data_IF_443494183633
#
_entry.id   IF_443494183633
#
_cell.length_a   1.000
_cell.length_b   1.000
_cell.length_c   1.000
_cell.angle_alpha   90.00
_cell.angle_beta   90.00
_cell.angle_gamma   90.00
#
_symmetry.space_group_name_H-M   'P 1'
#
loop_
_entity.id
_entity.type
_entity.pdbx_description
1 polymer ?
#
# COMPACT_ATOMS: atom_id res chain seq x y z
N UNK A 1 4.72 9.15 -17.15
CA UNK A 1 3.95 10.41 -16.84
C UNK A 1 3.03 10.37 -17.71
N UNK A 2 3.03 10.07 -19.39
CA UNK A 2 2.44 9.90 -20.41
C UNK A 2 0.95 9.14 -20.11
N UNK A 3 0.86 7.80 -19.78
CA UNK A 3 -0.15 7.49 -18.98
C UNK A 3 -1.23 7.94 -18.69
N UNK A 4 -1.09 9.20 -18.06
CA UNK A 4 -1.81 10.03 -17.15
C UNK A 4 -2.02 11.57 -18.05
N UNK A 5 -1.37 11.63 -19.01
CA UNK A 5 -1.36 13.11 -19.73
C UNK A 5 -1.88 12.73 -21.20
N UNK A 6 -1.23 11.41 -21.71
CA UNK A 6 -1.59 11.06 -23.11
C UNK A 6 -2.58 11.14 -23.79
N UNK A 7 -3.30 11.99 -24.88
CA UNK A 7 -4.81 12.41 -25.68
C UNK A 7 -4.82 11.56 -26.59
N UNK A 8 -6.38 10.99 -27.41
CA UNK A 8 -6.24 10.77 -28.42
C UNK A 8 -6.89 12.30 -29.34
N UNK A 9 -7.36 12.12 -30.31
CA UNK A 9 -7.38 12.88 -31.24
C UNK A 9 -8.31 13.79 -30.92
N UNK A 10 -9.34 13.28 -29.50
CA UNK A 10 -10.23 13.50 -29.72
C UNK A 10 -10.46 14.19 -28.50
N UNK A 11 -9.29 14.39 -27.71
CA UNK A 11 -8.71 15.24 -26.26
C UNK A 11 -9.09 14.34 -25.11
N UNK A 12 -9.35 12.95 -25.59
CA UNK A 12 -10.15 12.43 -24.64
C UNK A 12 -7.98 11.71 -24.15
N UNK A 13 -8.19 11.42 -22.35
CA UNK A 13 -7.00 10.43 -22.06
C UNK A 13 -6.98 9.12 -22.81
N UNK A 14 -5.69 8.64 -23.42
CA UNK A 14 -6.09 7.20 -23.81
C UNK A 14 -5.36 6.40 -23.40
N UNK A 15 -4.59 6.46 -22.27
CA UNK A 15 -3.95 5.37 -21.16
C UNK A 15 -2.88 4.59 -21.89
N UNK A 16 -1.41 5.49 -22.30
CA UNK A 16 -1.24 4.41 -22.87
C UNK A 16 -0.32 3.53 -22.14
N UNK A 17 -0.68 1.99 -22.57
CA UNK A 17 0.47 1.03 -21.47
C UNK A 17 1.99 1.59 -21.94
N UNK A 18 2.77 1.12 -21.04
CA UNK A 18 4.44 1.72 -20.75
C UNK A 18 4.66 0.27 -20.29
N UNK A 19 5.71 -0.20 -20.83
CA UNK A 19 6.47 -1.30 -19.71
C UNK A 19 6.82 -1.04 -18.47
N UNK A 20 6.73 -1.80 -17.57
CA UNK A 20 7.13 -1.52 -16.41
C UNK A 20 8.55 -2.15 -16.24
N UNK A 21 8.62 0.05 -15.45
CA UNK A 21 10.49 0.01 -15.47
C UNK A 21 10.78 0.40 -14.03
N UNK A 22 10.61 -0.59 -13.68
CA UNK A 22 11.39 -0.25 -11.97
C UNK A 22 12.54 -0.02 -11.72
N UNK A 23 13.30 0.65 -10.80
CA UNK A 23 14.29 1.09 -10.39
C UNK A 23 14.41 0.31 -9.31
N UNK A 24 16.00 -0.62 -9.70
CA UNK A 24 17.13 -1.31 -7.98
C UNK A 24 18.42 -0.71 -7.98
N UNK A 25 18.55 -0.70 -7.30
CA UNK A 25 20.24 -0.70 -6.47
C UNK A 25 20.17 -1.64 -5.43
N UNK A 26 22.05 -1.96 -5.42
CA UNK A 26 22.13 -3.04 -4.60
C UNK A 26 23.59 -2.23 -4.11
N UNK A 27 23.64 -2.57 -2.89
CA UNK A 27 25.23 -2.14 -2.27
C UNK A 27 25.62 -3.27 -1.24
N UNK A 28 26.81 -3.69 -0.99
CA UNK A 28 27.18 -4.60 0.32
C UNK A 28 28.31 -4.32 0.71
N UNK A 29 28.73 -4.06 2.20
CA UNK A 29 29.90 -4.28 2.93
C UNK A 29 30.54 -5.49 3.21
N UNK A 30 31.50 -6.21 3.63
CA UNK A 30 31.56 -7.38 4.32
C UNK A 30 32.76 -7.36 5.00
N UNK A 31 33.44 -7.52 5.76
CA UNK A 31 34.68 -8.17 6.75
C UNK A 31 34.38 -9.22 7.17
N UNK A 32 35.97 -10.07 7.01
CA UNK A 32 36.31 -11.57 7.89
C UNK A 32 37.00 -11.30 8.22
N UNK A 33 37.81 -11.28 9.90
CA UNK A 33 38.27 -11.36 10.75
C UNK A 33 38.30 -12.83 11.38
N UNK A 34 39.79 -13.09 12.20
CA UNK A 34 39.89 -14.12 12.76
C UNK A 34 40.34 -13.81 13.97
N UNK A 35 40.28 -14.67 14.52
CA UNK A 35 40.63 -14.37 16.28
C UNK A 35 41.00 -15.90 16.84
N UNK A 36 42.48 -16.08 17.01
CA UNK A 36 42.67 -17.52 17.64
C UNK A 36 42.11 -18.49 16.61
N UNK A 37 41.40 -19.51 16.84
CA UNK A 37 40.89 -20.46 15.64
C UNK A 37 39.36 -20.49 15.62
N UNK A 38 38.49 -18.88 15.75
CA UNK A 38 37.32 -18.42 15.70
C UNK A 38 37.26 -17.21 13.90
N UNK A 39 36.64 -17.40 13.24
CA UNK A 39 36.62 -16.82 12.14
C UNK A 39 35.13 -16.61 12.20
N UNK A 40 34.90 -15.11 12.23
CA UNK A 40 34.00 -14.06 12.04
C UNK A 40 33.71 -13.31 10.79
N UNK A 41 32.75 -13.30 9.82
CA UNK A 41 32.35 -12.95 9.30
C UNK A 41 31.07 -11.76 9.49
N UNK A 42 31.18 -10.54 9.60
CA UNK A 42 29.82 -9.46 9.18
C UNK A 42 29.85 -8.65 8.37
N UNK A 43 28.58 -8.75 7.45
CA UNK A 43 28.30 -7.82 6.31
C UNK A 43 26.87 -7.05 6.39
N UNK A 44 27.06 -6.00 5.83
CA UNK A 44 25.59 -5.14 5.91
C UNK A 44 25.05 -5.41 4.48
N UNK A 45 24.21 -5.40 3.98
CA UNK A 45 23.42 -5.14 2.65
C UNK A 45 22.40 -4.30 2.65
N UNK A 46 22.60 -3.62 1.78
CA UNK A 46 21.71 -2.13 1.79
C UNK A 46 21.24 -2.50 -0.25
N UNK A 47 19.60 -2.73 -0.23
CA UNK A 47 18.67 -2.53 -1.14
C UNK A 47 18.02 -1.69 -1.28
N UNK A 48 17.98 -0.88 -2.59
CA UNK A 48 16.98 0.10 -2.62
C UNK A 48 15.88 -0.30 -3.76
N UNK A 49 14.89 -0.48 -3.63
CA UNK A 49 14.07 -0.29 -4.54
C UNK A 49 12.55 0.35 -4.78
N UNK A 50 11.87 1.00 -6.16
CA UNK A 50 11.98 1.97 -6.79
C UNK A 50 10.73 1.25 -7.99
N UNK A 51 9.06 1.18 -7.51
CA UNK A 51 8.12 0.54 -8.49
C UNK A 51 8.54 1.42 -9.96
N UNK A 52 8.89 2.62 -9.13
CA UNK A 52 8.63 3.89 -10.80
C UNK A 52 7.39 3.77 -11.84
N UNK A 53 6.54 3.61 -10.47
CA UNK A 53 5.12 3.45 -10.70
C UNK A 53 3.85 4.57 -10.29
N UNK A 54 2.94 4.66 -10.74
CA UNK A 54 1.70 5.23 -9.74
C UNK A 54 0.69 3.98 -9.30
N UNK A 55 0.82 4.22 -8.12
CA UNK A 55 -0.55 3.20 -7.14
C UNK A 55 -1.35 3.92 -6.66
N UNK A 56 -2.48 3.18 -6.32
CA UNK A 56 -3.35 3.84 -5.86
C UNK A 56 -3.38 4.26 -3.90
N UNK A 57 -4.02 5.46 -3.92
CA UNK A 57 -4.27 5.92 -2.54
C UNK A 57 -4.64 5.52 -1.64
N UNK A 58 -5.91 4.55 -2.13
CA UNK A 58 -7.09 3.75 -1.27
C UNK A 58 -7.09 2.73 -2.07
N UNK A 59 -6.77 1.02 -1.97
CA UNK A 59 -6.98 0.25 -2.71
C UNK A 59 -8.57 -0.08 -2.79
N UNK A 60 -9.62 0.63 -2.08
CA UNK A 60 -11.31 0.65 -2.29
C UNK A 60 -12.25 1.62 -2.28
N UNK A 61 -11.10 2.80 -3.02
CA UNK A 61 -11.74 3.67 -3.64
C UNK A 61 -10.86 4.63 -4.98
N UNK A 62 -11.39 5.17 -5.70
CA UNK A 62 -10.67 6.19 -6.71
C UNK A 62 -10.84 7.61 -5.91
N UNK A 63 -11.33 8.00 -4.94
CA UNK A 63 -11.30 9.58 -4.35
C UNK A 63 -11.24 9.15 -2.62
N UNK A 64 -11.37 10.07 -2.54
CA UNK A 64 -10.55 10.39 -0.67
C UNK A 64 -12.11 10.06 -0.15
N UNK A 65 -12.22 9.13 0.78
CA UNK A 65 -13.78 8.60 1.85
C UNK A 65 -13.13 9.81 2.83
N UNK A 66 -14.42 10.21 2.77
CA UNK A 66 -14.35 10.77 4.70
C UNK A 66 -14.00 10.06 5.89
N UNK A 67 -13.61 10.74 6.25
CA UNK A 67 -12.91 10.38 7.97
C UNK A 67 -14.12 10.17 8.79
N UNK A 68 -14.03 9.42 9.77
CA UNK A 68 -15.59 9.15 11.02
C UNK A 68 -15.23 11.05 12.09
N UNK A 69 -13.95 11.58 11.96
CA UNK A 69 -14.03 12.64 12.51
C UNK A 69 -15.05 14.10 11.71
N UNK A 70 -14.67 13.89 10.42
CA UNK A 70 -15.09 15.21 9.65
C UNK A 70 -16.82 14.75 9.25
N UNK A 71 -16.89 13.16 9.33
CA UNK A 71 -18.62 12.79 9.23
C UNK A 71 -19.63 13.42 10.86
N UNK A 72 -19.04 12.86 11.69
CA UNK A 72 -19.46 13.05 12.50
C UNK A 72 -19.68 15.06 13.20
N UNK A 73 -18.26 15.34 12.46
CA UNK A 73 -18.32 16.84 13.07
C UNK A 73 -19.97 18.00 12.01
N UNK A 74 -19.86 17.29 11.08
CA UNK A 74 -20.77 17.57 10.22
C UNK A 74 -22.64 16.82 10.85
N UNK A 75 -22.76 15.63 11.47
CA UNK A 75 -23.55 15.19 11.68
C UNK A 75 -23.84 14.73 13.45
N UNK A 76 -23.80 16.25 14.06
CA UNK A 76 -23.85 16.17 15.35
C UNK A 76 -24.75 15.82 16.02
N UNK A 77 -25.93 15.33 15.42
CA UNK A 77 -26.84 14.62 15.54
C UNK A 77 -26.88 12.55 16.10
N UNK A 78 -25.57 12.43 15.17
CA UNK A 78 -25.19 11.01 15.41
C UNK A 78 -23.98 10.61 16.37
N UNK A 79 -24.66 9.76 16.99
CA UNK A 79 -22.94 9.16 18.08
C UNK A 79 -22.22 8.32 17.20
N UNK A 80 -21.01 9.06 17.64
CA UNK A 80 -19.95 8.05 16.90
C UNK A 80 -19.26 6.80 17.69
N UNK A 81 -19.48 5.77 17.58
CA UNK A 81 -18.94 4.98 18.25
C UNK A 81 -17.15 4.53 19.34
N UNK A 82 -17.66 4.80 20.61
CA UNK A 82 -16.44 4.63 21.26
C UNK A 82 -15.02 4.62 20.85
N UNK A 83 -14.99 2.95 19.75
CA UNK A 83 -14.18 2.11 19.36
C UNK A 83 -13.58 2.85 18.03
N UNK A 84 -14.32 3.63 17.45
CA UNK A 84 -14.09 4.25 16.05
C UNK A 84 -13.42 5.67 16.18
N UNK A 85 -11.96 5.60 15.94
CA UNK A 85 -10.98 6.57 15.89
C UNK A 85 -11.44 7.51 14.63
N UNK A 86 -10.93 8.90 14.71
CA UNK A 86 -10.95 10.22 14.02
C UNK A 86 -10.52 9.83 12.38
N UNK A 87 -9.54 8.92 12.17
CA UNK A 87 -8.90 8.63 10.89
C UNK A 87 -9.88 7.40 10.27
N UNK A 88 -11.23 6.83 10.73
CA UNK A 88 -11.90 5.72 10.32
C UNK A 88 -12.01 5.93 8.87
N UNK A 89 -12.26 5.12 7.95
CA UNK A 89 -12.90 5.99 6.57
C UNK A 89 -14.70 5.25 6.78
N UNK A 90 -15.26 6.41 6.24
CA UNK A 90 -16.87 5.96 6.48
C UNK A 90 -17.44 5.02 5.07
N UNK A 91 -18.59 4.14 5.69
CA UNK A 91 -18.73 3.58 4.56
C UNK A 91 -20.54 3.61 4.55
N UNK A 92 -21.42 3.85 3.57
CA UNK A 92 -22.50 3.99 3.68
C UNK A 92 -23.28 2.80 2.50
N UNK A 93 -24.59 2.83 3.05
CA UNK A 93 -25.71 1.85 3.01
C UNK A 93 -25.75 2.22 1.09
N UNK A 94 -25.97 3.24 -0.03
CA UNK A 94 -26.10 3.66 -0.90
C UNK A 94 -25.04 5.03 -1.60
N UNK A 95 -25.41 5.27 -2.51
CA UNK A 95 -24.21 6.13 -3.09
C UNK A 95 -25.10 7.78 -2.85
N UNK A 96 -25.94 8.04 -2.26
CA UNK A 96 -26.78 9.04 -1.35
C UNK A 96 -27.55 9.18 -0.70
N UNK A 97 -26.73 7.90 0.34
CA UNK A 97 -27.12 7.67 1.94
C UNK A 97 -26.09 8.24 3.06
N UNK A 98 -26.84 8.24 3.72
CA UNK A 98 -25.94 8.66 5.17
C UNK A 98 -26.17 7.98 6.31
N UNK A 99 -26.91 6.58 6.10
CA UNK A 99 -27.06 5.60 6.64
C UNK A 99 -25.60 4.84 6.89
N UNK A 100 -24.77 5.00 7.84
CA UNK A 100 -23.40 4.27 8.05
C UNK A 100 -23.99 2.63 8.41
N UNK A 101 -22.99 1.73 7.05
CA UNK A 101 -22.87 0.77 7.20
C UNK A 101 -21.92 -0.02 7.76
N UNK A 102 -19.91 0.78 7.88
CA UNK A 102 -19.09 0.70 8.83
C UNK A 102 -18.27 1.52 8.45
N UNK A 103 -17.06 0.72 8.99
CA UNK A 103 -16.08 1.79 8.95
C UNK A 103 -14.72 0.72 8.39
N UNK A 104 -13.54 1.49 8.13
CA UNK A 104 -12.55 0.63 7.69
C UNK A 104 -10.78 1.74 8.22
N UNK A 105 -9.98 1.09 9.07
CA UNK A 105 -9.13 1.50 9.14
C UNK A 105 -7.74 0.66 8.62
N UNK A 106 -6.80 1.24 7.54
CA UNK A 106 -6.13 0.24 7.09
C UNK A 106 -6.57 -1.00 6.10
N UNK A 107 -6.42 -1.98 6.31
CA UNK A 107 -7.49 -3.39 5.93
C UNK A 107 -8.32 -3.72 7.05
N UNK A 108 -8.16 -3.00 7.82
CA UNK A 108 -9.37 -3.46 9.11
C UNK A 108 -10.60 -2.82 8.81
N UNK A 109 -11.64 -4.00 9.01
CA UNK A 109 -13.13 -3.39 8.48
C UNK A 109 -13.65 -3.41 9.88
N UNK A 110 -14.76 -2.51 10.15
CA UNK A 110 -15.82 -2.70 10.85
C UNK A 110 -17.30 -2.21 11.26
N UNK A 111 -17.87 -3.05 11.93
CA UNK A 111 -19.69 -2.81 11.89
C UNK A 111 -19.81 -1.24 12.56
N UNK A 112 -21.20 -0.90 12.06
CA UNK A 112 -21.36 0.53 12.80
C UNK A 112 -21.43 0.79 14.36
N UNK A 113 -21.45 -0.14 14.85
CA UNK A 113 -21.41 -0.11 16.43
C UNK A 113 -20.08 -0.18 16.88
N UNK A 114 -18.83 -0.15 15.37
CA UNK A 114 -17.39 -0.07 15.86
C UNK A 114 -16.59 -1.34 16.41
N UNK A 115 -17.50 -2.92 15.94
CA UNK A 115 -17.34 -3.99 16.53
C UNK A 115 -16.66 -4.04 15.02
N UNK A 116 -15.07 -4.82 15.28
CA UNK A 116 -13.88 -5.18 14.40
C UNK A 116 -14.38 -6.66 13.35
N UNK A 117 -14.61 -6.73 12.73
CA UNK A 117 -14.96 -8.26 11.70
C UNK A 117 -13.62 -8.57 10.70
N UNK A 118 -13.56 -9.32 10.16
CA UNK A 118 -12.81 -9.86 9.48
C UNK A 118 -12.48 -9.66 7.95
N UNK A 119 -13.38 -8.87 7.23
CA UNK A 119 -13.38 -8.29 6.22
C UNK A 119 -14.46 -7.34 5.58
N UNK A 120 -14.49 -6.97 4.96
CA UNK A 120 -15.36 -5.84 4.24
C UNK A 120 -16.63 -7.06 3.71
N UNK A 121 -16.43 -8.11 3.14
CA UNK A 121 -17.49 -9.15 2.96
C UNK A 121 -18.96 -9.41 3.74
N UNK A 122 -18.03 -9.09 5.52
CA UNK A 122 -19.11 -9.77 6.59
C UNK A 122 -19.87 -8.20 6.36
N UNK A 123 -19.99 -7.39 6.12
CA UNK A 123 -20.54 -5.73 6.16
C UNK A 123 -21.22 -5.70 4.84
N UNK A 124 -20.50 -6.01 3.48
CA UNK A 124 -21.28 -5.65 2.21
C UNK A 124 -22.24 -6.85 1.95
N UNK A 125 -21.68 -8.24 2.24
CA UNK A 125 -22.32 -9.36 1.70
C UNK A 125 -22.48 -9.63 0.52
N UNK A 126 -21.22 -9.62 -0.13
CA UNK A 126 -20.95 -9.39 -1.23
C UNK A 126 -21.54 -8.64 -2.56
N UNK A 127 -22.49 -7.66 -1.96
CA UNK A 127 -23.05 -6.41 -2.74
C UNK A 127 -21.55 -5.21 -2.95
N UNK A 128 -22.61 -3.97 -3.44
CA UNK A 128 -21.53 -3.16 -3.92
C UNK A 128 -21.40 -2.33 -2.41
N UNK A 129 -19.86 -1.77 -2.54
CA UNK A 129 -19.05 -1.32 -1.47
C UNK A 129 -19.01 0.63 -1.83
N UNK A 130 -20.18 0.83 -1.11
CA UNK A 130 -20.01 2.64 -0.98
C UNK A 130 -19.22 3.40 -0.33
N UNK A 131 -17.99 3.78 -0.92
CA UNK A 131 -17.52 4.63 0.53
C UNK A 131 -18.16 5.99 0.62
N UNK A 132 -18.36 6.51 1.57
CA UNK A 132 -18.95 8.39 1.71
C UNK A 132 -17.35 9.05 1.26
N UNK A 133 -17.64 9.68 -0.30
CA UNK A 133 -16.83 10.64 -0.19
C UNK A 133 -17.07 11.42 0.07
N UNK A 134 -15.56 12.56 0.40
CA UNK A 134 -15.71 13.98 1.23
C UNK A 134 -16.53 14.56 -0.03
N UNK A 135 -16.07 14.77 -1.48
CA UNK A 135 -17.04 15.68 -2.60
C UNK A 135 -17.75 14.81 -3.58
N UNK A 136 -19.25 14.67 -3.29
CA UNK A 136 -20.41 13.65 -3.78
C UNK A 136 -20.41 14.90 -5.13
N UNK A 137 -20.60 15.61 -5.54
CA UNK A 137 -20.88 16.96 -6.24
C UNK A 137 -20.15 17.01 -7.50
N UNK A 138 -18.87 16.97 -6.97
CA UNK A 138 -17.83 17.53 -8.53
C UNK A 138 -16.88 16.47 -8.70
N UNK A 139 -17.25 15.21 -8.56
CA UNK A 139 -16.31 13.82 -8.89
C UNK A 139 -16.65 13.75 -10.16
N UNK A 140 -15.74 14.09 -11.05
CA UNK A 140 -15.66 13.41 -12.43
C UNK A 140 -15.20 11.73 -12.33
N UNK A 141 -16.56 10.70 -12.41
CA UNK A 141 -16.43 9.98 -12.90
C UNK A 141 -15.78 9.11 -14.02
N UNK A 142 -15.90 9.71 -14.95
CA UNK A 142 -15.52 9.59 -16.64
C UNK A 142 -13.78 9.44 -16.18
N UNK A 143 -13.19 8.57 -16.05
CA UNK A 143 -11.72 8.67 -15.99
C UNK A 143 -11.08 9.05 -17.49
N UNK A 144 -11.58 8.74 -18.27
CA UNK A 144 -11.13 9.85 -20.13
C UNK A 144 -11.64 10.74 -19.64
N UNK A 145 -12.15 11.13 -19.01
CA UNK A 145 -12.47 12.96 -18.86
C UNK A 145 -11.41 13.75 -18.55
N UNK A 146 -10.71 15.03 -19.97
CA UNK A 146 -10.03 15.61 -19.40
C UNK A 146 -9.58 16.78 -18.25
N UNK A 147 -11.03 16.25 -17.57
CA UNK A 147 -10.81 17.37 -16.04
C UNK A 147 -10.84 16.20 -14.67
N UNK A 148 -10.48 14.83 -15.22
CA UNK A 148 -10.60 13.59 -14.22
C UNK A 148 -8.47 13.91 -13.58
N UNK A 149 -8.59 14.29 -12.55
CA UNK A 149 -7.26 14.44 -11.92
C UNK A 149 -6.78 13.38 -11.37
N UNK A 150 -5.40 12.47 -11.88
CA UNK A 150 -4.89 11.07 -11.05
C UNK A 150 -4.28 11.82 -9.98
N UNK A 151 -4.15 12.91 -9.65
CA UNK A 151 -3.50 13.18 -8.20
C UNK A 151 -5.07 12.84 -7.03
N UNK A 152 -5.90 12.69 -7.09
CA UNK A 152 -7.18 12.25 -6.44
C UNK A 152 -6.99 10.44 -5.90
N UNK A 153 -6.71 10.36 -6.84
CA UNK A 153 -6.73 8.74 -6.62
C UNK A 153 -5.36 7.56 -6.87
N UNK A 154 -4.25 8.43 -7.29
CA UNK A 154 -3.03 7.79 -7.42
C UNK A 154 -1.33 8.26 -6.67
N UNK A 155 -0.86 8.22 -6.27
CA UNK A 155 0.26 8.67 -5.74
C UNK A 155 1.42 7.60 -6.50
N UNK A 156 2.57 8.58 -6.36
CA UNK A 156 4.03 7.81 -6.47
C UNK A 156 4.20 6.79 -5.55
N UNK A 157 4.78 5.55 -6.12
CA UNK A 157 5.12 4.84 -5.50
C UNK A 157 6.51 4.98 -4.51
N UNK A 158 6.39 4.58 -3.42
CA UNK A 158 7.07 4.90 -2.30
C UNK A 158 8.26 3.82 -2.10
N UNK A 159 9.71 4.67 -2.49
CA UNK A 159 11.04 3.78 -2.77
C UNK A 159 11.12 2.92 -1.12
N UNK A 160 11.46 1.58 -1.38
CA UNK A 160 12.09 1.13 -0.11
C UNK A 160 13.34 0.81 0.04
N UNK A 161 13.90 1.21 1.51
CA UNK A 161 14.83 0.73 1.43
C UNK A 161 15.53 -0.40 2.55
N UNK A 162 16.12 -1.37 2.52
CA UNK A 162 16.23 -2.27 3.21
C UNK A 162 17.41 -2.69 3.64
N UNK A 163 17.90 -2.59 4.68
CA UNK A 163 19.07 -2.80 5.29
C UNK A 163 18.65 -4.61 5.98
N UNK A 164 19.97 -5.11 4.97
CA UNK A 164 20.26 -6.68 5.64
C UNK A 164 21.38 -7.29 6.31
N UNK A 165 21.95 -7.08 7.99
CA UNK A 165 23.11 -7.47 8.45
C UNK A 165 22.59 -8.81 7.96
N UNK A 166 24.31 -9.42 8.21
CA UNK A 166 24.71 -10.90 8.15
C UNK A 166 25.86 -10.76 8.91
N UNK A 167 25.60 -12.18 9.73
CA UNK A 167 26.99 -12.17 10.72
C UNK A 167 26.96 -14.07 10.71
N UNK A 168 28.09 -14.45 10.54
CA UNK A 168 28.11 -15.54 10.57
C UNK A 168 29.65 -15.95 11.76
N UNK A 169 29.79 -17.26 12.10
CA UNK A 169 31.12 -17.56 12.55
C UNK A 169 31.28 -19.28 12.78
N UNK A 170 32.50 -19.58 12.53
CA UNK A 170 32.84 -21.06 12.53
C UNK A 170 34.29 -20.90 13.80
N UNK A 171 34.08 -22.21 14.11
CA UNK A 171 35.44 -22.33 15.03
C UNK A 171 35.52 -24.28 14.81
N UNK A 172 36.79 -24.63 15.10
CA UNK A 172 37.15 -26.36 14.67
C UNK A 172 36.81 -27.20 16.25
N UNK A 173 36.20 -28.02 16.41
CA UNK A 173 35.61 -29.12 17.79
C UNK A 173 36.53 -29.73 18.00
N UNK A 174 37.12 -30.37 16.87
CA UNK A 174 38.46 -31.50 16.93
C UNK A 174 38.76 -31.26 15.50
N UNK A 175 39.91 -31.72 15.44
CA UNK A 175 40.69 -32.38 14.03
C UNK A 175 40.11 -32.24 12.77
N UNK A 176 38.91 -33.08 13.11
CA UNK A 176 37.84 -33.75 12.30
C UNK A 176 36.32 -32.80 11.94
N UNK A 177 36.03 -31.86 13.01
CA UNK A 177 34.90 -31.22 12.96
C UNK A 177 35.12 -30.01 13.28
N UNK A 178 34.11 -29.05 12.55
CA UNK A 178 33.88 -27.66 12.74
C UNK A 178 32.68 -27.32 13.29
N UNK A 179 32.31 -26.50 13.86
CA UNK A 179 30.94 -25.78 14.14
C UNK A 179 31.03 -24.13 13.20
N UNK A 180 29.93 -23.96 13.00
CA UNK A 180 29.82 -22.95 11.79
C UNK A 180 27.87 -22.09 12.44
N UNK A 181 28.07 -21.34 12.28
CA UNK A 181 26.56 -20.60 12.81
C UNK A 181 26.71 -19.24 11.74
N UNK A 182 25.56 -19.31 11.18
CA UNK A 182 24.90 -17.87 10.69
C UNK A 182 23.73 -17.04 11.38
N UNK A 183 23.81 -16.25 11.04
CA UNK A 183 22.32 -15.30 11.15
C UNK A 183 21.90 -14.03 9.72
N UNK A 184 21.25 -14.21 9.25
CA UNK A 184 20.44 -13.37 7.73
C UNK A 184 19.35 -12.60 8.09
N UNK A 185 19.60 -11.61 7.42
CA UNK A 185 18.25 -10.81 7.49
C UNK A 185 17.97 -10.63 5.76
N UNK A 186 17.03 -11.48 5.38
CA UNK A 186 16.71 -11.16 4.02
C UNK A 186 15.42 -10.29 4.02
N UNK A 187 15.38 -9.89 2.92
CA UNK A 187 14.28 -9.05 1.91
C UNK A 187 14.25 -9.57 0.51
N UNK A 188 12.82 -9.85 0.10
CA UNK A 188 12.43 -10.08 -0.94
C UNK A 188 11.60 -9.09 -1.71
N UNK A 189 12.06 -8.63 -2.81
CA UNK A 189 11.46 -7.80 -3.81
C UNK A 189 9.95 -7.84 -4.25
N UNK A 190 8.85 -6.73 -3.93
CA UNK A 190 7.68 -7.48 -4.52
C UNK A 190 7.70 -8.08 -5.58
N UNK A 191 7.03 -9.03 -6.01
CA UNK A 191 7.03 -9.28 -7.58
C UNK A 191 5.88 -8.33 -8.79
N UNK A 192 6.14 -7.97 -9.59
CA UNK A 192 5.83 -6.68 -10.40
C UNK A 192 4.28 -6.68 -10.14
N UNK A 193 3.22 -8.59 -10.39
CA UNK A 193 1.86 -8.16 -10.21
C UNK A 193 1.57 -8.48 -8.78
N UNK A 194 2.30 -8.24 -7.72
CA UNK A 194 2.02 -7.47 -6.37
C UNK A 194 1.43 -6.49 -6.18
N UNK A 195 1.92 -5.14 -6.83
CA UNK A 195 1.47 -3.68 -6.90
C UNK A 195 0.67 -3.53 -7.82
N UNK A 196 -0.50 -3.15 -7.03
CA UNK A 196 -1.89 -2.46 -7.35
C UNK A 196 -1.70 -1.54 -7.99
N UNK A 197 -1.24 -1.17 -9.85
CA UNK A 197 -1.08 -0.25 -10.58
C UNK A 197 -2.81 0.90 -11.27
N UNK A 198 -2.67 2.16 -12.03
CA UNK A 198 -3.05 2.48 -12.32
C UNK A 198 -3.82 1.51 -13.51
N UNK A 199 -2.48 0.55 -14.22
CA UNK A 199 -3.19 -0.32 -15.13
C UNK A 199 -4.27 -1.18 -14.82
N UNK A 200 -3.98 -1.98 -14.07
CA UNK A 200 -4.70 -2.94 -13.05
C UNK A 200 -6.42 -2.43 -13.11
N UNK A 201 -6.45 -1.26 -12.95
CA UNK A 201 -7.52 -0.83 -12.48
C UNK A 201 -8.86 -0.43 -14.31
N UNK A 202 -8.18 -0.37 -15.13
CA UNK A 202 -8.22 0.14 -16.27
C UNK A 202 -8.28 -0.58 -17.41
N UNK A 203 -8.00 -1.40 -16.94
CA UNK A 203 -7.95 -2.68 -18.09
C UNK A 203 -7.82 -3.75 -17.16
#
# INVERSE_FOLDING_TARGET
EDFFTAKDADGRRSFPVAPFSPIYAAGYIQDKFSYKDIIFRLGLRADYYDANTKVFKDPYALYDIETADAYFDRNPDKTRPESVGDDYKVYVKGPESEEIIGYRKGDQWYQPNGTAVSGGNVIFNGGVVYPRYVDRENRVLDIQDPNFKPEYSFDDYKPQLNLMPRMAFSFPISDDANFFAHYDVLYQRPPSNSILTALDYFY
#
